data_IF_442383475263
#
_entry.id   IF_442383475263
#
_cell.length_a   1.000
_cell.length_b   1.000
_cell.length_c   1.000
_cell.angle_alpha   90.00
_cell.angle_beta   90.00
_cell.angle_gamma   90.00
#
_symmetry.space_group_name_H-M   'P 1'
#
loop_
_entity.id
_entity.type
_entity.pdbx_description
1 polymer ?
#
# COMPACT_ATOMS: atom_id res chain seq x y z
N UNK A 1 1.64 8.12 -1.10
CA UNK A 1 1.89 6.61 -0.69
C UNK A 1 1.62 5.60 -2.38
N UNK A 2 2.33 4.58 -2.12
CA UNK A 2 2.03 3.71 -3.49
C UNK A 2 1.90 2.26 -2.89
N UNK A 3 1.29 1.50 -3.76
CA UNK A 3 0.99 -0.20 -3.70
C UNK A 3 2.15 -0.51 -3.90
N UNK A 4 2.47 -1.81 -2.74
CA UNK A 4 3.75 -2.69 -3.41
C UNK A 4 3.08 -4.05 -3.08
N UNK A 5 3.76 -4.92 -3.82
CA UNK A 5 3.34 -6.33 -3.47
C UNK A 5 4.54 -7.06 -3.30
N UNK A 6 4.77 -8.04 -2.57
CA UNK A 6 5.50 -8.93 -2.70
C UNK A 6 5.14 -10.61 -2.96
N UNK A 7 5.85 -11.41 -4.52
CA UNK A 7 5.17 -12.46 -4.44
C UNK A 7 6.14 -13.31 -4.04
N UNK A 8 5.80 -14.51 -3.41
CA UNK A 8 6.05 -15.94 -3.06
C UNK A 8 5.91 -16.75 -3.44
N UNK A 9 6.41 -18.29 -3.33
CA UNK A 9 6.42 -19.10 -4.59
C UNK A 9 4.30 -19.44 -4.47
N UNK A 10 3.88 -19.43 -3.68
CA UNK A 10 2.67 -20.04 -3.65
C UNK A 10 1.12 -18.53 -3.00
N UNK A 11 2.41 -17.37 -3.05
CA UNK A 11 1.32 -16.27 -2.58
C UNK A 11 1.77 -14.69 -3.20
N UNK A 12 0.81 -13.92 -3.25
CA UNK A 12 1.43 -12.54 -3.27
C UNK A 12 0.78 -11.59 -2.33
N UNK A 13 1.41 -10.72 -1.52
CA UNK A 13 0.70 -9.90 -0.43
C UNK A 13 0.71 -8.89 -1.04
N UNK A 14 -0.32 -7.61 -0.34
CA UNK A 14 0.04 -6.67 -1.11
C UNK A 14 0.00 -5.76 0.23
N UNK A 15 0.50 -4.93 0.41
CA UNK A 15 1.29 -3.72 0.93
C UNK A 15 1.03 -2.94 0.72
N UNK A 16 0.81 -1.39 1.25
CA UNK A 16 1.20 -0.20 1.07
C UNK A 16 2.32 0.27 1.75
N UNK A 17 2.84 1.59 0.65
CA UNK A 17 4.07 1.71 1.25
C UNK A 17 4.31 3.15 1.16
N UNK A 18 5.80 3.48 2.09
CA UNK A 18 5.75 5.28 1.91
C UNK A 18 7.05 5.41 1.77
N UNK A 19 7.52 6.86 0.87
CA UNK A 19 8.82 6.82 0.33
C UNK A 19 8.94 8.04 0.85
N UNK A 20 10.03 8.07 1.62
CA UNK A 20 10.56 9.34 2.30
C UNK A 20 12.51 9.58 1.62
N UNK A 21 12.58 11.05 2.07
CA UNK A 21 14.28 11.66 1.97
C UNK A 21 14.24 11.71 3.14
N UNK A 22 15.61 11.02 3.77
CA UNK A 22 16.17 11.11 5.10
C UNK A 22 17.02 12.29 5.25
N UNK A 23 17.77 12.50 5.82
CA UNK A 23 19.14 13.87 6.23
C UNK A 23 19.86 13.62 5.07
N UNK A 24 20.47 12.16 4.58
CA UNK A 24 21.44 12.12 3.85
C UNK A 24 20.85 12.22 2.32
N UNK A 25 19.66 12.80 2.15
CA UNK A 25 19.09 12.82 0.70
C UNK A 25 19.15 11.12 0.00
N UNK A 26 18.94 10.21 0.67
CA UNK A 26 18.96 9.06 0.64
C UNK A 26 17.40 8.64 0.13
N UNK A 27 16.55 8.56 -1.13
CA UNK A 27 15.15 7.60 -1.35
C UNK A 27 15.36 6.51 -0.04
N UNK A 28 14.07 6.56 0.30
CA UNK A 28 13.92 5.07 1.45
C UNK A 28 12.53 4.83 1.16
N UNK A 29 11.99 3.52 1.41
CA UNK A 29 10.22 3.30 1.57
C UNK A 29 10.25 2.33 2.71
N UNK A 30 9.59 2.58 3.11
CA UNK A 30 8.76 1.56 4.44
C UNK A 30 7.22 1.07 4.17
N UNK A 31 7.14 -0.43 4.48
CA UNK A 31 5.56 -0.81 4.62
C UNK A 31 5.54 -0.12 5.47
N UNK A 32 3.78 0.81 5.35
CA UNK A 32 3.50 1.36 6.14
C UNK A 32 2.04 0.69 6.80
N UNK A 33 1.45 -0.42 6.13
CA UNK A 33 0.21 -1.57 6.45
C UNK A 33 0.48 -2.47 5.50
N UNK A 34 0.38 -3.65 6.00
CA UNK A 34 -0.49 -4.72 4.89
C UNK A 34 -1.63 -4.88 4.97
N UNK A 35 -2.39 -5.02 3.57
CA UNK A 35 -3.09 -5.29 2.85
C UNK A 35 -3.43 -6.38 3.13
N UNK A 36 -2.79 -7.75 2.78
CA UNK A 36 -3.10 -9.48 3.17
C UNK A 36 -2.75 -10.01 1.65
N UNK A 37 -3.25 -11.07 1.47
CA UNK A 37 -2.51 -12.26 0.03
C UNK A 37 -3.79 -11.80 -0.46
N UNK A 38 -2.95 -12.04 -1.79
CA UNK A 38 -3.93 -11.63 -3.12
C UNK A 38 -5.18 -13.11 -3.13
N UNK A 39 -4.87 -14.29 -2.29
CA UNK A 39 -5.80 -14.95 -2.31
C UNK A 39 -7.10 -14.60 -1.11
N UNK A 40 -6.83 -14.19 -0.43
CA UNK A 40 -8.06 -13.28 0.41
C UNK A 40 -8.34 -12.07 0.02
N UNK A 41 -7.76 -11.50 -0.54
CA UNK A 41 -8.44 -9.95 -0.75
C UNK A 41 -9.54 -10.66 -2.34
N UNK A 42 -8.81 -11.48 -2.83
CA UNK A 42 -9.99 -11.71 -4.01
C UNK A 42 -11.10 -12.09 -3.70
N UNK A 43 -11.37 -12.78 -2.34
CA UNK A 43 -12.57 -13.48 -1.80
C UNK A 43 -13.47 -11.64 -1.13
N UNK A 44 -12.54 -11.41 -0.65
CA UNK A 44 -12.96 -10.28 -0.36
C UNK A 44 -13.45 -8.77 -0.87
N UNK A 45 -12.78 -8.48 -1.98
CA UNK A 45 -12.65 -7.24 -2.62
C UNK A 45 -12.71 -7.30 -4.46
N UNK A 46 -12.81 -8.67 -4.71
CA UNK A 46 -13.09 -9.25 -6.07
C UNK A 46 -12.63 -10.22 -6.41
N UNK A 47 -13.56 -10.63 -8.09
CA UNK A 47 -13.46 -11.63 -8.41
C UNK A 47 -11.90 -11.93 -9.44
N UNK A 48 -11.05 -10.86 -9.50
CA UNK A 48 -9.59 -10.71 -10.38
C UNK A 48 -8.41 -9.99 -9.51
N UNK A 49 -7.20 -10.20 -9.61
CA UNK A 49 -6.29 -9.22 -9.69
C UNK A 49 -6.49 -7.73 -9.72
N UNK A 50 -7.29 -7.75 -10.81
CA UNK A 50 -7.54 -5.67 -11.64
C UNK A 50 -8.89 -5.61 -10.63
N UNK A 51 -9.54 -6.06 -9.90
CA UNK A 51 -10.02 -5.22 -8.86
C UNK A 51 -9.61 -5.18 -7.39
N UNK A 52 -8.72 -6.17 -7.02
CA UNK A 52 -8.05 -6.05 -5.54
C UNK A 52 -6.96 -4.77 -5.97
N UNK A 53 -6.36 -5.31 -7.40
CA UNK A 53 -5.46 -3.73 -7.23
C UNK A 53 -6.21 -2.28 -7.27
N UNK A 54 -7.33 -1.97 -7.84
CA UNK A 54 -7.91 -1.05 -7.82
C UNK A 54 -8.34 -0.69 -6.48
N UNK A 55 -9.05 -2.00 -5.67
CA UNK A 55 -9.46 -1.50 -4.32
C UNK A 55 -7.69 -1.35 -3.37
N UNK A 56 -6.62 -1.94 -3.51
CA UNK A 56 -5.58 -1.59 -2.95
C UNK A 56 -5.23 -0.15 -3.28
N UNK A 57 -5.23 0.82 -4.73
CA UNK A 57 -4.58 1.55 -4.98
C UNK A 57 -5.49 2.53 -3.82
N UNK A 58 -6.85 2.90 -3.53
CA UNK A 58 -7.82 3.54 -3.32
C UNK A 58 -7.47 3.73 -1.33
N UNK A 59 -7.33 2.17 -1.12
CA UNK A 59 -6.81 2.26 0.24
C UNK A 59 -5.65 3.04 0.14
N UNK A 60 -4.31 3.05 -0.06
CA UNK A 60 -3.12 3.88 -0.20
C UNK A 60 -3.65 5.31 -0.54
N UNK A 61 -4.53 5.76 -0.88
CA UNK A 61 -5.29 7.30 -1.00
C UNK A 61 -5.52 7.41 0.08
N UNK A 62 -6.31 6.97 0.35
CA UNK A 62 -6.72 6.72 1.76
C UNK A 62 -5.86 7.41 2.69
N UNK A 63 -4.57 6.63 3.12
CA UNK A 63 -3.30 6.86 3.80
C UNK A 63 -3.12 7.97 3.64
N UNK A 64 -2.45 8.25 2.27
CA UNK A 64 -2.07 9.52 1.87
C UNK A 64 -2.56 10.27 2.44
N UNK A 65 -4.31 10.72 2.28
CA UNK A 65 -4.87 11.54 2.89
C UNK A 65 -4.93 11.86 4.34
N UNK A 66 -4.62 10.94 5.16
CA UNK A 66 -4.54 10.96 6.54
C UNK A 66 -2.99 11.11 6.87
N UNK A 67 -2.04 11.24 6.19
CA UNK A 67 -0.35 11.69 6.35
C UNK A 67 -0.87 13.39 5.79
N UNK A 68 -1.89 13.82 5.35
CA UNK A 68 -1.47 15.39 4.79
C UNK A 68 -2.65 15.91 5.80
N UNK A 69 -3.11 15.15 6.16
CA UNK A 69 -3.79 15.72 7.38
C UNK A 69 -3.32 16.34 8.83
N UNK A 70 -2.62 15.19 8.94
CA UNK A 70 -1.26 15.44 10.25
C UNK A 70 -0.77 16.28 9.85
N UNK A 71 -0.34 16.92 8.84
CA UNK A 71 0.95 17.48 8.34
C UNK A 71 0.40 18.98 8.50
N UNK A 72 -0.47 19.26 8.12
CA UNK A 72 -1.81 20.51 8.29
C UNK A 72 -2.26 21.07 9.30
N UNK A 73 -2.12 20.05 10.21
CA UNK A 73 -2.00 20.37 11.41
C UNK A 73 -1.55 21.70 12.60
N UNK A 74 -0.21 21.55 12.10
CA UNK A 74 1.10 22.16 12.64
C UNK A 74 -0.05 23.91 12.73
#
# INVERSE_FOLDING_TARGET
>A
MKVTTSKSKNAESFYISKSFINDKVVSTSVNVRKLGTLTDLLKEHGPTRDDVMKWARAEAKLETQKYKKDKIVK
#
